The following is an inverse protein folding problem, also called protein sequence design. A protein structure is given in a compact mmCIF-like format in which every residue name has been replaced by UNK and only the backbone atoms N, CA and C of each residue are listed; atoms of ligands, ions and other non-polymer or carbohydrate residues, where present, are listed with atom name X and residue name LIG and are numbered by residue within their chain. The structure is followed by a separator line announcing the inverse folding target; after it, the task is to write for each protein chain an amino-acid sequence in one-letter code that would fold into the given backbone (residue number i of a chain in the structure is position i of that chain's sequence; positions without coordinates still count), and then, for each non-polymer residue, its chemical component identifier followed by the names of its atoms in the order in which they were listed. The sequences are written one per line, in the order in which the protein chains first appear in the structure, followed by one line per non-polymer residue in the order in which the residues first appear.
data_IF_797867852713
#
_entry.id   IF_797867852713
#
_cell.length_a   1.000
_cell.length_b   1.000
_cell.length_c   1.000
_cell.angle_alpha   90.00
_cell.angle_beta   90.00
_cell.angle_gamma   90.00
#
_symmetry.space_group_name_H-M   'P 1'
#
loop_
_entity.id
_entity.type
_entity.pdbx_description
1 polymer ?
#
# COMPACT_ATOMS: atom_id res chain seq x y z
N UNK A 1 20.87 25.92 -18.38
CA UNK A 1 20.72 25.73 -17.41
C UNK A 1 21.16 24.32 -16.73
N UNK A 2 21.32 23.23 -17.46
CA UNK A 2 21.84 21.75 -17.39
C UNK A 2 22.92 21.01 -17.65
N UNK A 3 23.60 22.21 -18.18
CA UNK A 3 25.12 22.07 -18.84
C UNK A 3 26.55 21.44 -17.92
N UNK A 4 26.22 21.79 -16.84
CA UNK A 4 27.19 21.79 -15.68
C UNK A 4 27.11 20.29 -14.91
N UNK A 5 26.25 19.34 -15.33
CA UNK A 5 25.78 18.02 -14.99
C UNK A 5 27.00 16.95 -14.79
N UNK A 6 28.07 17.08 -16.19
CA UNK A 6 29.09 16.06 -16.45
C UNK A 6 30.15 15.88 -15.42
N UNK A 7 30.20 16.06 -14.25
CA UNK A 7 31.19 15.82 -12.81
C UNK A 7 30.58 15.28 -12.23
N UNK A 8 29.09 15.16 -11.44
CA UNK A 8 28.52 14.84 -10.52
C UNK A 8 27.58 14.17 -10.96
N UNK A 9 27.68 12.95 -10.66
CA UNK A 9 26.85 11.30 -11.33
C UNK A 9 25.33 12.01 -10.98
N UNK A 10 24.40 11.26 -11.48
CA UNK A 10 22.81 11.49 -11.34
C UNK A 10 22.79 11.03 -9.97
N UNK A 11 21.85 12.09 -9.23
CA UNK A 11 21.95 12.17 -7.61
C UNK A 11 20.56 11.33 -7.40
N UNK A 12 20.80 9.89 -7.48
CA UNK A 12 19.55 8.83 -7.27
C UNK A 12 19.37 9.29 -5.76
N UNK A 13 18.11 8.75 -5.32
CA UNK A 13 17.38 8.92 -4.01
C UNK A 13 17.57 7.15 -3.53
N UNK A 14 18.25 6.94 -2.44
CA UNK A 14 17.94 5.33 -1.69
C UNK A 14 16.61 5.15 -1.89
N UNK A 15 16.89 4.32 -1.63
CA UNK A 15 15.63 3.21 -1.75
C UNK A 15 14.59 3.58 -0.78
N UNK A 16 15.15 3.39 0.45
CA UNK A 16 13.91 3.95 1.17
C UNK A 16 13.46 5.64 1.31
N UNK A 17 14.45 6.18 1.35
CA UNK A 17 13.23 7.64 0.81
C UNK A 17 12.52 7.62 -0.78
N UNK A 18 12.99 6.85 -1.44
CA UNK A 18 12.43 6.72 -2.54
C UNK A 18 10.95 5.63 -2.48
N UNK A 19 11.12 4.80 -1.87
CA UNK A 19 9.80 4.28 -1.34
C UNK A 19 8.97 5.26 -0.81
N UNK A 20 9.33 5.97 0.35
CA UNK A 20 8.81 6.63 1.08
C UNK A 20 8.18 8.08 0.75
N UNK A 21 8.60 8.21 -0.28
CA UNK A 21 8.12 9.17 -1.26
C UNK A 21 6.88 8.85 -2.08
N UNK A 22 6.80 7.43 -2.10
CA UNK A 22 6.12 7.07 -3.87
C UNK A 22 4.76 6.52 -2.26
N UNK A 23 4.98 5.93 -1.43
CA UNK A 23 3.71 5.60 -0.76
C UNK A 23 3.35 6.88 0.15
N UNK A 24 3.54 7.71 1.07
CA UNK A 24 3.64 8.57 1.34
C UNK A 24 3.95 10.42 0.69
N UNK A 25 3.26 10.63 -0.28
CA UNK A 25 3.33 11.42 -1.06
C UNK A 25 3.41 12.76 -0.15
N UNK A 26 4.34 13.98 -0.13
CA UNK A 26 4.30 15.14 0.40
C UNK A 26 4.19 14.87 2.43
N UNK A 27 4.91 13.69 2.89
CA UNK A 27 5.07 13.40 4.28
C UNK A 27 6.63 13.65 4.47
N UNK A 28 7.26 14.35 4.88
CA UNK A 28 8.37 14.38 5.59
C UNK A 28 9.19 13.26 6.50
N UNK A 29 8.30 13.38 7.82
CA UNK A 29 8.31 12.55 8.82
C UNK A 29 7.15 11.44 9.03
N UNK A 30 7.32 10.78 7.85
CA UNK A 30 6.02 9.55 8.04
C UNK A 30 6.33 8.93 9.70
N UNK A 31 5.20 8.38 10.24
CA UNK A 31 5.62 7.81 11.80
C UNK A 31 6.01 6.44 11.09
N UNK A 32 6.07 5.75 10.06
CA UNK A 32 6.89 4.14 10.02
C UNK A 32 8.09 4.57 9.72
N UNK A 33 8.33 5.85 9.90
CA UNK A 33 10.10 6.59 9.99
C UNK A 33 10.35 6.25 11.13
N UNK A 34 9.87 6.65 12.17
CA UNK A 34 9.82 6.55 13.89
C UNK A 34 10.42 5.20 14.66
N UNK A 35 11.53 5.28 14.64
CA UNK A 35 11.85 3.97 15.27
C UNK A 35 11.78 4.02 17.07
N UNK A 36 11.78 5.36 17.79
CA UNK A 36 11.43 5.09 19.24
C UNK A 36 9.98 5.64 19.47
N UNK A 37 9.07 4.43 19.80
CA UNK A 37 7.79 4.76 20.10
C UNK A 37 7.26 4.50 21.43
N UNK A 38 7.75 5.09 22.84
CA UNK A 38 7.62 4.26 23.58
C UNK A 38 6.32 3.81 24.28
N UNK A 39 5.38 4.84 23.74
CA UNK A 39 3.69 4.63 23.70
C UNK A 39 3.17 2.95 23.24
N UNK A 40 4.53 2.42 22.46
CA UNK A 40 3.94 1.30 21.35
C UNK A 40 4.55 0.35 22.54
N UNK A 41 5.37 0.47 23.31
CA UNK A 41 5.65 -0.80 24.24
C UNK A 41 5.05 -1.13 24.94
N UNK A 42 3.64 -1.03 25.28
CA UNK A 42 2.52 -1.11 26.12
C UNK A 42 1.83 -2.08 25.15
N UNK A 43 1.40 -1.40 23.64
CA UNK A 43 1.02 -2.49 22.64
C UNK A 43 1.57 -3.89 21.91
N UNK A 44 2.84 -3.81 22.14
CA UNK A 44 3.99 -4.62 21.46
C UNK A 44 3.00 -5.65 20.70
N UNK A 45 2.87 -6.49 22.22
CA UNK A 45 2.50 -7.56 22.33
C UNK A 45 1.18 -7.95 21.28
N UNK A 46 -0.14 -6.77 21.58
CA UNK A 46 -1.17 -6.80 20.52
C UNK A 46 -0.90 -6.42 19.19
N UNK A 47 -0.08 -5.85 19.11
CA UNK A 47 0.79 -5.36 17.47
C UNK A 47 1.27 -6.61 16.90
N UNK A 48 2.03 -7.47 17.61
CA UNK A 48 2.88 -9.05 17.20
C UNK A 48 1.71 -9.98 16.55
N UNK A 49 0.25 -9.97 17.27
CA UNK A 49 -0.27 -10.66 17.09
C UNK A 49 -0.96 -10.01 16.08
N UNK A 50 -1.87 -9.03 15.88
CA UNK A 50 -2.02 -8.50 14.33
C UNK A 50 -1.07 -8.33 13.53
N UNK A 51 0.06 -8.29 13.46
CA UNK A 51 1.05 -8.63 12.20
C UNK A 51 0.62 -10.40 12.37
N UNK A 52 0.55 -11.11 13.08
CA UNK A 52 0.37 -12.41 12.50
C UNK A 52 -1.10 -12.49 11.86
N UNK A 53 -2.03 -12.14 12.37
CA UNK A 53 -3.48 -12.14 11.55
C UNK A 53 -2.96 -11.40 10.02
N UNK A 54 -2.45 -10.83 9.94
CA UNK A 54 -1.71 -9.76 8.33
C UNK A 54 -1.56 -10.71 7.67
N UNK A 55 -0.58 -11.65 8.09
CA UNK A 55 0.51 -12.87 7.36
C UNK A 55 -1.27 -14.11 7.47
N UNK A 56 -2.13 -14.02 7.47
CA UNK A 56 -3.52 -14.81 7.08
C UNK A 56 -3.32 -14.30 6.23
N UNK A 57 -3.82 -15.02 4.71
CA UNK A 57 -4.53 -14.55 3.66
C UNK A 57 -5.85 -14.46 3.75
N UNK A 58 -6.89 -15.63 4.09
CA UNK A 58 -8.22 -15.55 4.33
C UNK A 58 -8.19 -13.93 5.25
N UNK A 59 -7.76 -13.98 6.15
CA UNK A 59 -7.86 -12.33 7.42
C UNK A 59 -7.19 -11.45 6.32
N UNK A 60 -6.25 -11.28 5.98
CA UNK A 60 -5.70 -10.08 5.18
C UNK A 60 -6.89 -9.23 3.87
N UNK A 61 -7.52 -10.35 2.92
CA UNK A 61 -8.43 -10.61 2.32
C UNK A 61 -9.60 -9.97 2.54
N UNK A 62 -10.27 -10.55 4.05
CA UNK A 62 -11.45 -10.02 4.76
C UNK A 62 -11.44 -8.99 5.39
N UNK A 63 -10.48 -8.57 5.65
CA UNK A 63 -9.70 -7.08 6.29
C UNK A 63 -10.23 -6.08 5.31
N UNK A 64 -9.31 -5.69 4.20
CA UNK A 64 -9.32 -5.17 3.09
C UNK A 64 -10.99 -5.21 2.47
N UNK A 65 -11.29 -6.38 2.52
CA UNK A 65 -12.69 -6.10 1.63
C UNK A 65 -13.67 -5.16 2.50
N UNK A 66 -13.68 -5.61 3.97
CA UNK A 66 -14.55 -5.58 4.80
C UNK A 66 -14.37 -3.63 5.35
N UNK A 67 -13.16 -3.38 4.72
CA UNK A 67 -12.53 -1.75 5.08
C UNK A 67 -13.71 -1.11 3.61
N UNK A 68 -13.50 -1.33 2.49
CA UNK A 68 -13.75 -1.04 0.92
C UNK A 68 -15.00 -0.86 0.79
N UNK A 69 -15.95 -1.69 1.86
CA UNK A 69 -17.45 -1.91 1.89
C UNK A 69 -17.92 -1.06 2.18
N UNK A 70 -16.91 -0.20 3.57
CA UNK A 70 -17.68 1.05 4.53
C UNK A 70 -17.79 2.05 3.50
N UNK A 71 -19.01 2.84 3.14
CA UNK A 71 -18.92 3.69 2.56
C UNK A 71 -18.56 5.17 3.01
N UNK A 72 -18.12 5.44 4.16
CA UNK A 72 -17.57 5.93 4.90
C UNK A 72 -15.52 5.92 5.06
N UNK A 73 -15.68 4.74 4.40
CA UNK A 73 -14.18 4.74 3.95
C UNK A 73 -13.74 5.44 3.01
N UNK A 74 -12.91 6.88 2.90
CA UNK A 74 -12.42 6.98 1.92
C UNK A 74 -11.28 6.91 0.72
N UNK A 75 -10.82 7.59 -0.50
CA UNK A 75 -10.15 7.58 -0.99
C UNK A 75 -9.28 7.25 -0.60
N UNK A 76 -8.64 8.38 0.47
CA UNK A 76 -7.39 8.69 1.17
C UNK A 76 -7.03 7.49 2.41
N UNK A 77 -8.32 6.87 2.94
CA UNK A 77 -8.10 6.15 3.64
C UNK A 77 -7.58 4.88 2.88
N UNK A 78 -8.51 4.06 1.65
CA UNK A 78 -7.81 3.52 0.51
C UNK A 78 -6.22 3.52 0.45
N UNK A 79 -5.93 4.69 -0.13
CA UNK A 79 -4.35 4.99 -0.17
C UNK A 79 -3.66 4.71 1.11
N UNK A 80 -4.13 5.23 2.25
CA UNK A 80 -3.26 5.25 2.98
C UNK A 80 -3.31 3.89 3.82
N UNK A 81 -4.42 3.09 3.61
CA UNK A 81 -3.69 1.03 4.05
C UNK A 81 -3.10 0.77 2.89
N UNK A 82 -2.64 1.01 1.79
CA UNK A 82 -2.89 0.28 0.77
C UNK A 82 -1.24 0.51 1.34
N UNK A 83 -0.25 1.42 1.53
CA UNK A 83 0.57 2.46 1.55
C UNK A 83 1.22 1.24 3.03
N UNK A 84 0.34 1.63 3.66
CA UNK A 84 0.85 0.54 5.16
C UNK A 84 1.10 -0.62 4.95
N UNK A 85 -0.08 -1.50 4.04
CA UNK A 85 0.18 -2.79 3.42
C UNK A 85 1.46 -2.99 3.21
N UNK A 86 1.80 -2.10 2.27
CA UNK A 86 3.15 -2.31 1.54
C UNK A 86 4.24 -2.35 1.96
N UNK A 87 4.30 -1.36 3.44
CA UNK A 87 5.29 -1.34 4.28
C UNK A 87 5.59 -2.52 4.81
N UNK A 88 4.39 -3.16 5.91
CA UNK A 88 4.47 -3.77 6.28
C UNK A 88 4.87 -5.38 5.43
N UNK A 89 4.06 -5.21 4.60
CA UNK A 89 4.85 -6.91 3.30
C UNK A 89 6.10 -6.98 3.18
N UNK A 90 6.62 -5.85 3.06
CA UNK A 90 8.00 -5.45 1.85
C UNK A 90 8.92 -6.16 2.30
N UNK A 91 8.93 -7.08 3.29
CA UNK A 91 9.51 -8.65 3.53
C UNK A 91 9.42 -9.72 3.15
N UNK A 92 7.89 -9.77 2.04
CA UNK A 92 7.39 -10.95 2.13
C UNK A 92 6.34 -10.41 0.53
N UNK A 93 7.27 -9.81 -0.21
CA UNK A 93 6.98 -9.74 -1.65
C UNK A 93 6.18 -11.05 -2.23
N UNK A 94 6.54 -11.76 -1.92
CA UNK A 94 5.57 -13.60 -2.70
C UNK A 94 4.55 -13.08 -2.12
N UNK A 95 3.99 -13.36 -0.58
CA UNK A 95 2.89 -13.45 0.11
C UNK A 95 2.24 -11.52 -0.45
N UNK A 96 2.38 -10.73 -0.82
CA UNK A 96 2.00 -9.44 -1.08
C UNK A 96 1.45 -9.49 -2.60
N UNK A 97 2.12 -10.11 -3.30
CA UNK A 97 1.72 -10.50 -4.62
C UNK A 97 0.61 -11.52 -5.09
N UNK A 98 0.66 -12.59 -4.21
CA UNK A 98 -0.46 -13.16 -4.08
C UNK A 98 -1.87 -12.78 -3.54
N UNK A 99 -1.52 -11.97 -2.67
CA UNK A 99 -2.89 -11.21 -2.27
C UNK A 99 -3.20 -9.69 -3.20
N UNK A 100 -2.00 -10.03 -3.64
CA UNK A 100 -2.43 -8.16 -4.91
C UNK A 100 -3.31 -9.37 -6.25
N UNK A 101 -2.74 -10.39 -6.76
CA UNK A 101 -3.39 -11.18 -7.49
C UNK A 101 -4.50 -11.54 -7.40
N UNK A 102 -5.19 -11.87 -5.68
CA UNK A 102 -6.61 -12.49 -5.62
C UNK A 102 -7.33 -11.17 -5.74
N UNK A 103 -7.22 -10.69 -5.35
CA UNK A 103 -7.73 -8.72 -5.06
C UNK A 103 -7.78 -7.75 -6.58
N UNK A 104 -7.21 -8.07 -7.32
CA UNK A 104 -7.24 -7.50 -9.06
C UNK A 104 -8.09 -8.68 -9.41
N UNK A 105 -7.93 -9.76 -9.25
CA UNK A 105 -8.63 -11.07 -9.87
C UNK A 105 -10.45 -10.44 -9.83
N UNK A 106 -10.50 -10.32 -8.64
CA UNK A 106 -11.97 -9.65 -7.85
C UNK A 106 -12.14 -8.29 -8.74
N UNK A 107 -11.56 -7.80 -8.74
CA UNK A 107 -11.73 -6.31 -8.56
C UNK A 107 -12.58 -6.12 -10.60
N UNK A 108 -11.40 -7.03 -11.36
CA UNK A 108 -11.95 -7.45 -12.73
C UNK A 108 -13.15 -7.89 -12.75
N UNK A 109 -13.61 -9.16 -11.95
CA UNK A 109 -14.76 -9.95 -12.17
C UNK A 109 -16.27 -8.99 -11.81
N UNK A 110 -16.23 -7.62 -10.70
CA UNK A 110 -16.94 -7.10 -10.47
C UNK A 110 -16.69 -6.06 -11.17
N UNK A 111 -15.64 -5.16 -12.33
CA UNK A 111 -16.20 -4.59 -13.32
C UNK A 111 -17.05 -5.21 -14.54
N UNK A 112 -16.63 -6.42 -14.49
CA UNK A 112 -17.16 -6.96 -15.99
C UNK A 112 -19.03 -7.72 -15.13
N UNK A 113 -19.26 -7.56 -14.26
CA UNK A 113 -20.22 -7.79 -13.42
C UNK A 113 -21.19 -6.45 -13.65
N UNK A 114 -20.65 -5.66 -13.15
CA UNK A 114 -21.43 -3.72 -13.17
C UNK A 114 -21.83 -3.25 -14.41
N UNK A 115 -21.45 -3.87 -15.76
CA UNK A 115 -21.70 -3.32 -17.47
C UNK A 115 -20.81 -2.20 -17.39
N UNK A 116 -19.53 -1.66 -16.36
CA UNK A 116 -18.83 -0.99 -16.78
C UNK A 116 -17.75 -1.05 -18.06
N UNK A 117 -17.30 -0.22 -18.81
CA UNK A 117 -16.62 -0.71 -20.20
C UNK A 117 -14.91 -0.73 -19.66
N UNK A 118 -14.63 -2.15 -20.36
CA UNK A 118 -13.71 -3.17 -20.01
C UNK A 118 -12.18 -1.71 -19.54
N UNK A 119 -11.97 -1.02 -20.60
CA UNK A 119 -11.51 0.50 -21.32
C UNK A 119 -10.92 0.93 -19.82
N UNK A 120 -12.21 1.07 -18.69
CA UNK A 120 -12.25 1.78 -17.70
C UNK A 120 -11.69 1.65 -16.50
N UNK A 121 -11.47 -0.33 -16.40
CA UNK A 121 -10.78 -0.50 -15.43
C UNK A 121 -8.92 -0.34 -15.31
N UNK A 122 -9.26 0.08 -13.98
CA UNK A 122 -7.41 0.51 -13.70
C UNK A 122 -7.10 1.60 -14.49
N UNK A 123 -8.09 2.98 -14.97
CA UNK A 123 -8.07 3.62 -15.41
C UNK A 123 -7.55 5.24 -13.93
N UNK A 124 -8.05 5.00 -13.01
CA UNK A 124 -7.73 5.41 -11.58
C UNK A 124 -7.41 4.56 -10.94
N UNK A 125 -6.65 5.39 -9.43
CA UNK A 125 -6.29 4.39 -8.01
C UNK A 125 -7.84 4.95 -7.34
N UNK A 126 -8.68 3.84 -7.21
CA UNK A 126 -10.02 3.78 -6.50
C UNK A 126 -9.86 2.56 -5.52
N UNK A 127 -9.20 1.92 -5.84
CA UNK A 127 -9.09 0.70 -4.52
C UNK A 127 -8.03 0.63 -4.07
N UNK A 128 -7.59 -0.11 -3.14
CA UNK A 128 -6.61 -0.81 -2.25
C UNK A 128 -5.97 -1.64 -2.83
N UNK A 129 -6.18 -2.06 -4.10
CA UNK A 129 -5.72 -3.26 -4.76
C UNK A 129 -4.94 -1.95 -5.64
N UNK A 130 -5.43 -1.42 -6.71
CA UNK A 130 -5.01 -0.38 -7.54
C UNK A 130 -3.75 0.59 -6.54
N UNK A 131 -3.91 1.01 -5.96
CA UNK A 131 -2.92 1.70 -5.19
C UNK A 131 -1.67 0.77 -4.66
N UNK A 132 -1.76 -0.92 -4.48
CA UNK A 132 -0.62 -1.73 -4.27
C UNK A 132 0.00 -1.89 -5.14
N UNK A 133 -1.10 -2.14 -6.47
CA UNK A 133 -0.27 -1.99 -7.90
C UNK A 133 0.92 -1.06 -7.86
N UNK A 134 0.75 -0.01 -7.97
CA UNK A 134 1.24 1.04 -8.20
C UNK A 134 2.41 1.86 -7.19
N UNK A 135 2.59 0.79 -5.77
CA UNK A 135 3.81 1.45 -5.03
C UNK A 135 4.57 0.41 -5.27
#
# INVERSE_FOLDING_TARGET
LTGDLTSGGIPFLDYRTYAMKILFPNVDDHVVLQWDRPELLSKEKALRHFGQLIMNKTFLLLFIRTLESNRYFSMRDRVNVASLIMVTLQSKMEYCTDILKTLLAELIEKCMEGKSHPKLLLRRTESVAEKMLSA
#
